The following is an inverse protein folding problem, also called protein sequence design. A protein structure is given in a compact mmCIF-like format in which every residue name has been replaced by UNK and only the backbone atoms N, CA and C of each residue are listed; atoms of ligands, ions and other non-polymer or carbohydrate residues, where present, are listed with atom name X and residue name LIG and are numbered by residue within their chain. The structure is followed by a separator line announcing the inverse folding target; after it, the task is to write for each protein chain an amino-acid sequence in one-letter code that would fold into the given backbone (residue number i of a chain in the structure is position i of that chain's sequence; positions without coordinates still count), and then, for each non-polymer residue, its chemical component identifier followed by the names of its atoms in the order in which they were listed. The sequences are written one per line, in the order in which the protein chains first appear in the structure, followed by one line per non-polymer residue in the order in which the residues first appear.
data_IF_435470831512
#
_entry.id   IF_435470831512
#
_cell.length_a   1.000
_cell.length_b   1.000
_cell.length_c   1.000
_cell.angle_alpha   90.00
_cell.angle_beta   90.00
_cell.angle_gamma   90.00
#
_symmetry.space_group_name_H-M   'P 1'
#
loop_
_entity.id
_entity.type
_entity.pdbx_description
1 polymer ?
#
# COMPACT_ATOMS: atom_id res chain seq x y z
N UNK A 1 8.72 14.97 -6.97
CA UNK A 1 8.07 14.62 -7.70
C UNK A 1 7.11 13.66 -7.73
N UNK A 2 5.65 14.64 -7.82
CA UNK A 2 4.35 14.39 -7.20
C UNK A 2 3.88 13.57 -8.15
N UNK A 3 3.62 11.86 -8.50
CA UNK A 3 3.23 11.62 -9.49
C UNK A 3 1.68 11.96 -9.77
N UNK A 4 1.60 12.89 -10.84
CA UNK A 4 -0.19 13.40 -11.01
C UNK A 4 -0.57 12.21 -11.30
N UNK A 5 -1.45 11.25 -10.52
CA UNK A 5 -2.27 10.21 -10.90
C UNK A 5 -3.14 10.99 -11.48
N UNK A 6 -3.28 10.93 -12.88
CA UNK A 6 -4.76 11.38 -13.65
C UNK A 6 -5.67 11.35 -13.05
N UNK A 7 -6.40 11.96 -12.15
CA UNK A 7 -8.22 11.94 -11.21
C UNK A 7 -7.95 10.60 -11.08
N UNK A 8 -8.25 10.82 -9.52
CA UNK A 8 -8.96 9.87 -9.07
C UNK A 8 -7.31 9.29 -7.84
N UNK A 9 -8.07 8.86 -6.58
CA UNK A 9 -7.33 8.39 -5.26
C UNK A 9 -6.53 6.86 -5.92
N UNK A 10 -5.66 6.62 -5.22
CA UNK A 10 -4.52 5.43 -5.59
C UNK A 10 -6.29 4.17 -5.70
N UNK A 11 -6.89 3.98 -4.64
CA UNK A 11 -7.50 3.34 -4.93
C UNK A 11 -8.80 2.90 -6.01
N UNK A 12 -8.59 4.41 -6.59
CA UNK A 12 -10.02 4.52 -7.92
C UNK A 12 -9.05 4.11 -8.88
N UNK A 13 -7.92 4.25 -8.87
CA UNK A 13 -6.94 3.53 -10.25
C UNK A 13 -6.94 2.60 -10.14
N UNK A 14 -6.70 1.83 -8.75
CA UNK A 14 -7.08 0.14 -8.55
C UNK A 14 -8.43 -0.23 -8.93
N UNK A 15 -9.36 -0.17 -8.72
CA UNK A 15 -10.70 -0.29 -8.76
C UNK A 15 -10.99 -0.61 -10.31
N UNK A 16 -10.57 0.50 -11.08
CA UNK A 16 -10.71 0.39 -12.66
C UNK A 16 -9.98 0.19 -13.48
N UNK A 17 -8.99 -0.34 -13.30
CA UNK A 17 -8.12 -0.69 -14.40
C UNK A 17 -7.25 -1.81 -14.37
N UNK A 18 -6.78 -2.37 -12.65
CA UNK A 18 -5.87 -3.61 -12.63
C UNK A 18 -5.80 -4.64 -12.88
N UNK A 19 -7.29 -5.24 -12.66
CA UNK A 19 -7.23 -6.70 -12.68
C UNK A 19 -7.54 -7.16 -14.61
N UNK A 20 -7.20 -5.99 -15.27
CA UNK A 20 -6.53 -6.17 -16.49
C UNK A 20 -5.19 -6.07 -17.31
N UNK A 21 -4.52 -5.53 -16.13
CA UNK A 21 -2.90 -5.08 -16.44
C UNK A 21 -2.93 -6.57 -16.41
N UNK A 22 -1.44 -6.81 -17.65
CA UNK A 22 -1.00 -7.67 -17.95
C UNK A 22 0.54 -7.96 -16.79
N UNK A 23 1.28 -8.77 -16.39
CA UNK A 23 2.58 -8.79 -15.52
C UNK A 23 3.36 -7.93 -15.74
N UNK A 24 3.86 -7.41 -16.78
CA UNK A 24 4.58 -6.60 -17.29
C UNK A 24 4.35 -5.26 -16.85
N UNK A 25 3.07 -4.66 -16.99
CA UNK A 25 2.75 -3.52 -16.76
C UNK A 25 2.29 -3.36 -14.98
N UNK A 26 1.98 -4.18 -14.24
CA UNK A 26 1.94 -4.57 -12.74
C UNK A 26 3.59 -4.13 -12.75
N UNK A 27 4.40 -5.11 -12.85
CA UNK A 27 5.72 -4.94 -12.35
C UNK A 27 6.67 -3.81 -12.49
N UNK A 28 6.00 -3.55 -14.01
CA UNK A 28 6.39 -1.51 -13.75
C UNK A 28 6.17 -0.48 -13.07
N UNK A 29 4.54 -0.64 -13.05
CA UNK A 29 3.88 0.33 -12.00
C UNK A 29 4.80 0.00 -10.52
N UNK A 30 4.47 -1.10 -10.27
CA UNK A 30 5.27 -1.79 -8.58
C UNK A 30 6.60 -1.06 -8.79
N UNK A 31 7.31 -1.45 -9.08
CA UNK A 31 8.65 -0.63 -9.48
C UNK A 31 8.85 0.96 -9.88
N UNK A 32 7.91 1.21 -10.03
CA UNK A 32 7.97 3.14 -10.31
C UNK A 32 7.70 3.54 -8.42
N UNK A 33 7.00 2.75 -7.98
CA UNK A 33 6.07 2.80 -6.65
C UNK A 33 7.20 3.19 -5.42
N UNK A 34 7.95 1.56 -5.68
CA UNK A 34 9.15 1.32 -4.89
C UNK A 34 10.06 2.49 -5.22
N UNK A 35 10.23 2.41 -6.65
CA UNK A 35 11.42 3.28 -6.73
C UNK A 35 11.32 4.88 -6.14
N UNK A 36 9.71 5.41 -6.04
CA UNK A 36 9.60 6.72 -5.29
C UNK A 36 9.50 6.63 -3.99
N UNK A 37 9.47 5.64 -3.11
CA UNK A 37 9.57 5.46 -1.71
C UNK A 37 10.78 5.40 -1.58
N UNK A 38 11.62 4.43 -2.24
CA UNK A 38 13.27 4.63 -1.92
C UNK A 38 13.99 5.79 -2.32
N UNK A 39 13.49 6.70 -2.77
CA UNK A 39 14.32 8.08 -3.06
C UNK A 39 13.25 9.09 -1.96
N UNK A 40 12.51 9.03 -1.54
CA UNK A 40 12.01 9.34 -0.04
C UNK A 40 12.86 8.74 1.39
N UNK A 41 12.53 7.80 1.65
CA UNK A 41 13.68 7.35 2.19
C UNK A 41 14.95 7.26 2.12
N UNK A 42 15.66 7.65 1.16
CA UNK A 42 17.24 8.21 1.33
C UNK A 42 17.44 9.54 1.59
N UNK A 43 15.88 10.22 1.59
CA UNK A 43 16.44 11.62 2.07
C UNK A 43 16.02 11.68 3.67
N UNK A 44 15.75 10.65 4.17
CA UNK A 44 15.38 10.28 5.33
C UNK A 44 14.06 10.86 5.99
N UNK A 45 13.20 10.97 4.91
CA UNK A 45 11.77 10.99 4.92
C UNK A 45 11.02 9.75 5.05
N UNK A 46 9.54 10.22 5.80
CA UNK A 46 8.56 9.13 5.55
C UNK A 46 7.49 9.25 4.70
N UNK A 47 6.99 8.68 3.78
CA UNK A 47 6.10 9.03 2.77
C UNK A 47 4.22 9.45 3.53
N UNK A 48 4.28 8.35 4.89
CA UNK A 48 2.91 9.03 5.61
C UNK A 48 1.22 8.88 4.84
N UNK A 49 1.27 8.05 3.82
CA UNK A 49 0.07 8.14 3.03
C UNK A 49 -0.72 6.79 3.07
N UNK A 50 -0.31 5.84 3.52
CA UNK A 50 -1.01 4.27 4.09
C UNK A 50 -1.78 4.50 5.54
N UNK A 51 -2.62 5.43 5.40
CA UNK A 51 -3.72 5.71 6.53
C UNK A 51 -4.62 5.36 6.42
N UNK A 52 -5.19 4.32 5.63
CA UNK A 52 -6.39 3.55 5.72
C UNK A 52 -5.80 1.60 5.60
N UNK A 53 -6.66 1.50 6.81
CA UNK A 53 -6.86 0.08 6.54
C UNK A 53 -7.16 -0.58 5.24
N UNK A 54 -6.32 -1.69 5.01
CA UNK A 54 -5.39 -2.69 5.65
C UNK A 54 -4.16 -2.21 5.62
N UNK A 55 -3.81 -0.85 5.22
CA UNK A 55 -2.34 -0.47 4.58
C UNK A 55 -1.30 0.04 5.94
N UNK A 56 -2.30 0.20 6.80
CA UNK A 56 -1.56 0.60 7.75
C UNK A 56 -1.02 -0.23 8.81
N UNK A 57 0.78 -0.22 9.33
CA UNK A 57 0.95 -1.48 9.64
C UNK A 57 1.30 -1.69 11.34
N UNK A 58 0.99 -3.12 11.54
CA UNK A 58 0.80 -3.28 13.24
C UNK A 58 1.35 -2.16 14.06
N UNK A 59 2.91 -1.86 14.36
CA UNK A 59 3.27 -0.71 15.01
C UNK A 59 2.97 0.30 15.57
N UNK A 60 1.47 1.08 14.01
CA UNK A 60 1.13 2.29 13.96
C UNK A 60 -0.47 1.96 14.91
N UNK A 61 -0.85 0.52 14.04
CA UNK A 61 -2.15 0.75 15.33
C UNK A 61 -2.29 0.17 16.57
N UNK A 62 -1.09 0.50 17.15
CA UNK A 62 -0.23 0.19 18.60
C UNK A 62 -0.01 1.42 18.83
N UNK A 63 0.07 2.56 18.31
CA UNK A 63 0.28 3.94 18.75
C UNK A 63 1.48 4.24 18.64
N UNK A 64 2.48 3.31 18.10
CA UNK A 64 3.37 4.12 17.37
C UNK A 64 3.51 5.13 16.03
N UNK A 65 4.23 5.69 16.12
CA UNK A 65 5.04 6.88 14.89
C UNK A 65 5.50 6.22 13.94
N UNK A 66 4.71 6.81 12.78
CA UNK A 66 4.81 6.08 11.51
C UNK A 66 6.87 6.20 11.69
N UNK A 67 7.22 5.73 10.49
CA UNK A 67 8.34 4.80 10.50
C UNK A 67 8.51 4.47 8.91
N UNK A 68 9.95 4.67 8.18
CA UNK A 68 10.16 4.23 7.09
C UNK A 68 9.40 2.72 6.82
N UNK A 69 9.89 1.86 7.88
CA UNK A 69 9.67 0.60 8.08
C UNK A 69 7.89 0.36 7.91
N UNK A 70 6.78 1.29 8.07
CA UNK A 70 5.08 1.16 8.30
C UNK A 70 5.05 1.45 6.69
N UNK A 71 6.01 2.22 5.77
CA UNK A 71 5.61 2.54 4.86
C UNK A 71 6.36 1.30 3.77
N UNK A 72 6.80 0.29 4.20
CA UNK A 72 7.12 -0.87 2.98
C UNK A 72 6.48 -1.73 3.80
N UNK A 73 5.83 -1.59 5.02
CA UNK A 73 4.59 -2.34 5.11
C UNK A 73 3.59 -1.91 4.44
N UNK A 74 3.12 -0.61 4.21
CA UNK A 74 1.83 -0.35 3.38
C UNK A 74 2.17 -0.80 1.68
N UNK A 75 3.38 -0.33 1.30
CA UNK A 75 3.65 -0.68 0.00
C UNK A 75 3.15 -2.40 -0.20
N UNK A 76 3.87 -3.26 0.51
CA UNK A 76 3.65 -4.56 0.85
C UNK A 76 2.23 -5.05 0.55
N UNK A 77 1.01 -4.09 1.47
CA UNK A 77 -0.39 -4.74 1.11
C UNK A 77 -0.52 -4.02 -0.83
N UNK A 78 -0.28 -2.82 -1.08
CA UNK A 78 -0.38 -2.76 -2.48
C UNK A 78 0.44 -4.03 -3.13
N UNK A 79 1.08 -4.42 -2.93
CA UNK A 79 1.77 -5.46 -4.09
C UNK A 79 1.21 -6.42 -3.70
N UNK A 80 0.71 -7.13 -2.71
CA UNK A 80 -0.18 -8.29 -2.48
C UNK A 80 -1.24 -7.89 -3.22
N UNK A 81 -1.98 -6.75 -3.50
CA UNK A 81 -3.34 -6.79 -3.85
C UNK A 81 -3.01 -6.67 -5.60
N UNK A 82 -2.16 -6.18 -6.04
CA UNK A 82 -1.36 -5.95 -7.26
C UNK A 82 -1.37 -7.73 -7.98
N UNK A 83 -0.79 -8.62 -7.46
CA UNK A 83 -0.59 -9.79 -7.29
C UNK A 83 -1.72 -10.65 -7.23
N UNK A 84 -2.73 -10.30 -6.56
CA UNK A 84 -3.80 -11.36 -5.86
C UNK A 84 -5.39 -11.08 -6.88
N UNK A 85 -5.25 -9.52 -7.39
CA UNK A 85 -6.41 -8.94 -7.62
C UNK A 85 -7.56 -9.15 -6.89
N UNK A 86 -7.42 -9.21 -5.34
CA UNK A 86 -7.96 -9.17 -4.23
C UNK A 86 -8.17 -8.22 -3.23
N UNK A 87 -8.62 -7.81 -2.40
CA UNK A 87 -8.66 -6.87 -1.32
C UNK A 87 -7.86 -7.57 -0.18
N UNK A 88 -6.90 -7.06 0.55
CA UNK A 88 -6.40 -7.68 1.78
C UNK A 88 -7.51 -8.18 2.67
N UNK A 89 -7.41 -9.15 3.26
CA UNK A 89 -8.78 -9.89 4.59
C UNK A 89 -10.09 -9.58 4.11
N UNK A 90 -10.09 -9.67 2.70
CA UNK A 90 -11.65 -9.74 2.07
C UNK A 90 -12.62 -10.85 2.65
N UNK A 91 -11.90 -11.95 3.20
CA UNK A 91 -12.63 -12.82 3.96
C UNK A 91 -12.66 -12.71 5.31
N UNK A 92 -12.46 -11.35 5.58
CA UNK A 92 -12.39 -11.14 7.15
C UNK A 92 -13.60 -10.05 7.28
N UNK A 93 -14.47 -9.82 8.61
CA UNK A 93 -14.81 -8.79 9.09
C UNK A 93 -13.85 -7.49 8.98
N UNK A 94 -14.72 -6.35 8.50
CA UNK A 94 -13.93 -5.37 8.53
C UNK A 94 -13.25 -4.81 9.83
N UNK A 95 -14.10 -4.72 11.20
CA UNK A 95 -13.99 -5.12 12.41
C UNK A 95 -12.84 -5.43 12.98
N UNK A 96 -12.93 -6.79 12.47
CA UNK A 96 -11.81 -7.82 13.01
C UNK A 96 -10.43 -7.57 12.18
N UNK A 97 -9.87 -7.07 11.27
CA UNK A 97 -8.91 -6.26 10.42
C UNK A 97 -8.21 -5.93 11.12
N UNK A 98 -7.97 -4.71 11.95
CA UNK A 98 -6.69 -4.71 13.12
C UNK A 98 -6.58 -5.33 14.20
N UNK A 99 -7.08 -5.92 14.53
CA UNK A 99 -6.60 -7.60 15.64
C UNK A 99 -6.04 -8.32 14.86
N UNK A 100 -5.77 -8.32 13.37
CA UNK A 100 -5.87 -9.44 12.74
C UNK A 100 -4.45 -8.79 12.73
N UNK A 101 -4.16 -7.87 11.59
CA UNK A 101 -2.49 -7.36 10.87
C UNK A 101 -1.86 -7.32 12.85
N UNK A 102 -2.42 -6.77 14.08
CA UNK A 102 -1.15 -6.46 14.88
C UNK A 102 -1.11 -7.94 15.47
N UNK A 103 -1.63 -9.40 15.24
CA UNK A 103 -1.77 -10.95 15.98
C UNK A 103 -0.54 -11.56 14.81
N UNK A 104 -0.42 -10.82 13.58
CA UNK A 104 0.11 -11.50 12.61
C UNK A 104 -0.11 -12.93 11.69
#
# INVERSE_FOLDING_TARGET
MVMQLKEGSLRQHLNNNFISLNWKEKLFDLQGIAYGLREIHNKGLIHHDFHLLPYVAPEVLRGNEYTQKSDTYGFGIVAYEFCTGLPPYYDIPHDSVPTRIVKG
#
